data_IF_818049735720
#
_entry.id   IF_818049735720
#
_cell.length_a   1.000
_cell.length_b   1.000
_cell.length_c   1.000
_cell.angle_alpha   90.00
_cell.angle_beta   90.00
_cell.angle_gamma   90.00
#
_symmetry.space_group_name_H-M   'P 1'
#
loop_
_entity.id
_entity.type
_entity.pdbx_description
1 polymer ?
#
# COMPACT_ATOMS: atom_id res chain seq x y z
N UNK A 1 3.47 13.50 17.59
CA UNK A 1 2.57 14.17 16.61
C UNK A 1 0.62 13.70 17.49
N UNK A 2 0.63 12.88 18.18
CA UNK A 2 -0.58 12.48 19.01
C UNK A 2 -1.32 13.66 19.51
N UNK A 3 -0.14 14.15 20.18
CA UNK A 3 -0.06 14.69 21.21
C UNK A 3 -1.02 16.45 21.35
N UNK A 4 -0.32 16.44 19.95
CA UNK A 4 -0.22 18.24 19.10
C UNK A 4 -2.00 18.36 18.85
N UNK A 5 -2.11 17.45 18.25
CA UNK A 5 -3.58 17.52 17.39
C UNK A 5 -4.36 17.45 19.20
N UNK A 6 -4.71 16.61 19.84
CA UNK A 6 -5.09 16.55 20.72
C UNK A 6 -5.25 17.78 22.09
N UNK A 7 -4.19 18.30 22.41
CA UNK A 7 -3.78 20.31 22.82
C UNK A 7 -4.91 20.82 22.11
N UNK A 8 -4.99 20.72 20.66
CA UNK A 8 -5.29 22.23 19.86
C UNK A 8 -6.76 21.36 19.84
N UNK A 9 -7.43 19.99 19.85
CA UNK A 9 -9.11 19.92 19.35
C UNK A 9 -9.68 19.52 20.85
N UNK A 10 -8.98 19.35 22.09
CA UNK A 10 -9.92 19.00 23.37
C UNK A 10 -9.96 20.59 23.88
N UNK A 11 -9.97 21.64 23.76
CA UNK A 11 -9.87 23.54 23.70
C UNK A 11 -9.83 23.01 25.04
N UNK A 12 -8.45 22.66 25.54
CA UNK A 12 -7.50 22.37 26.81
C UNK A 12 -6.58 23.75 26.30
N UNK A 13 -5.86 24.08 25.27
CA UNK A 13 -5.33 25.10 25.22
C UNK A 13 -5.87 26.43 24.51
N UNK A 14 -7.02 26.31 24.42
CA UNK A 14 -7.80 27.02 24.28
C UNK A 14 -8.40 27.92 25.56
N UNK A 15 -8.54 27.11 26.36
CA UNK A 15 -9.30 27.10 28.12
C UNK A 15 -8.01 27.75 29.06
N UNK A 16 -6.58 27.93 28.64
CA UNK A 16 -5.48 28.15 29.07
C UNK A 16 -5.54 29.54 28.66
N UNK A 17 -5.50 29.76 27.01
CA UNK A 17 -5.00 31.09 26.52
C UNK A 17 -6.42 31.96 26.64
N UNK A 18 -7.65 31.30 26.37
CA UNK A 18 -8.86 32.50 26.53
C UNK A 18 -9.75 31.99 27.59
N UNK A 19 -9.77 31.25 28.45
CA UNK A 19 -10.20 31.13 29.42
C UNK A 19 -11.81 30.78 29.63
N UNK A 20 -12.11 30.15 28.55
CA UNK A 20 -13.43 30.14 28.34
C UNK A 20 -13.66 28.77 28.63
N UNK A 21 -14.98 28.07 28.97
CA UNK A 21 -15.62 26.47 28.79
C UNK A 21 -15.34 25.74 28.42
N UNK A 22 -14.55 24.68 28.84
CA UNK A 22 -14.26 23.58 28.21
C UNK A 22 -16.01 22.84 27.57
N UNK A 23 -16.39 23.14 26.10
CA UNK A 23 -17.23 22.00 25.60
C UNK A 23 -16.84 20.52 25.44
N UNK A 24 -17.83 20.09 26.50
CA UNK A 24 -17.81 18.63 26.34
C UNK A 24 -18.04 17.64 24.83
N UNK A 25 -19.16 18.16 24.30
CA UNK A 25 -19.81 17.99 23.10
C UNK A 25 -17.95 17.97 21.98
N UNK A 26 -16.91 18.52 22.07
CA UNK A 26 -15.79 18.80 21.04
C UNK A 26 -15.23 17.75 21.64
N UNK A 27 -14.56 17.44 22.81
CA UNK A 27 -13.62 16.37 23.74
C UNK A 27 -14.50 15.00 22.90
N UNK A 28 -15.75 14.63 23.00
CA UNK A 28 -16.22 13.54 22.85
C UNK A 28 -16.16 13.03 21.26
N UNK A 29 -16.23 14.41 20.27
CA UNK A 29 -15.92 14.09 18.83
C UNK A 29 -14.64 14.14 18.47
N UNK A 30 -13.42 14.97 19.31
CA UNK A 30 -12.35 14.76 19.51
C UNK A 30 -11.64 12.76 19.83
N UNK A 31 -12.57 12.42 20.94
CA UNK A 31 -11.84 11.52 21.46
C UNK A 31 -12.62 10.11 20.05
N UNK A 32 -13.56 9.73 19.79
CA UNK A 32 -14.19 8.74 18.69
C UNK A 32 -13.64 9.11 17.31
N UNK A 33 -12.99 10.63 16.94
CA UNK A 33 -12.07 10.69 15.59
C UNK A 33 -10.80 9.47 15.90
N UNK A 34 -10.01 9.86 17.26
CA UNK A 34 -8.82 9.04 17.90
C UNK A 34 -9.16 7.88 17.57
N UNK A 35 -10.41 7.54 18.05
CA UNK A 35 -10.16 5.96 18.77
C UNK A 35 -10.88 5.57 16.90
N UNK A 36 -11.16 6.02 16.57
CA UNK A 36 -11.54 5.66 14.95
C UNK A 36 -10.40 5.63 13.87
N UNK A 37 -8.94 6.76 14.15
CA UNK A 37 -8.19 6.42 13.69
C UNK A 37 -7.16 5.13 14.01
N UNK A 38 -6.81 5.23 15.44
CA UNK A 38 -6.00 3.94 16.23
C UNK A 38 -7.17 2.60 15.35
N UNK A 39 -8.40 2.45 15.52
CA UNK A 39 -8.74 1.45 14.72
C UNK A 39 -8.40 1.21 12.96
N UNK A 40 -8.42 1.86 12.42
CA UNK A 40 -7.78 1.99 11.28
C UNK A 40 -6.49 1.80 10.98
N UNK A 41 -5.61 2.33 11.70
CA UNK A 41 -3.83 1.93 11.58
C UNK A 41 -3.55 0.48 12.03
N UNK A 42 -4.31 0.32 13.30
CA UNK A 42 -4.04 -0.91 13.98
C UNK A 42 -4.60 -2.36 12.75
N UNK A 43 -5.55 -2.09 12.35
CA UNK A 43 -6.17 -3.16 11.00
C UNK A 43 -5.23 -2.74 10.19
N UNK A 44 -4.86 -2.10 9.34
CA UNK A 44 -4.13 -1.75 8.48
C UNK A 44 -2.70 -2.77 8.79
N UNK A 45 -2.26 -2.31 9.98
CA UNK A 45 -0.72 -2.70 10.49
C UNK A 45 -0.79 -4.45 10.62
N UNK A 46 -2.04 -4.82 11.36
CA UNK A 46 -2.17 -6.17 11.32
C UNK A 46 -2.32 -7.20 10.08
N UNK A 47 -2.85 -6.43 9.10
CA UNK A 47 -3.02 -6.94 7.50
C UNK A 47 -1.68 -7.04 6.74
N UNK A 48 -0.75 -5.73 7.40
CA UNK A 48 0.43 -6.15 6.76
C UNK A 48 2.00 -6.75 7.42
N UNK A 49 1.35 -7.34 8.69
CA UNK A 49 2.35 -8.17 9.55
C UNK A 49 2.03 -9.79 9.21
N UNK A 50 0.85 -9.88 8.79
CA UNK A 50 -0.12 -11.40 8.54
C UNK A 50 0.16 -11.65 7.13
N UNK A 51 0.24 -10.72 6.20
CA UNK A 51 0.68 -10.88 4.78
C UNK A 51 1.51 -10.48 4.27
N UNK A 52 2.22 -11.50 3.82
CA UNK A 52 3.45 -11.57 3.18
C UNK A 52 3.19 -10.92 2.08
N UNK A 53 4.08 -10.48 0.95
CA UNK A 53 3.93 -10.26 -0.37
C UNK A 53 3.54 -11.48 -1.49
N UNK A 54 4.57 -12.31 -1.19
CA UNK A 54 3.76 -13.84 -1.95
C UNK A 54 2.35 -14.46 -1.95
N UNK A 55 1.76 -13.99 -1.01
CA UNK A 55 0.73 -14.47 -0.23
C UNK A 55 -0.35 -13.77 -1.18
N UNK A 56 -0.31 -12.00 -0.74
CA UNK A 56 -0.75 -11.24 -1.51
C UNK A 56 -0.80 -11.30 -3.14
N UNK A 57 0.20 -11.49 -3.67
CA UNK A 57 0.52 -12.00 -5.13
C UNK A 57 -0.60 -13.50 -5.36
N UNK A 58 -0.34 -14.29 -4.62
CA UNK A 58 -0.78 -15.45 -5.00
C UNK A 58 -2.47 -15.14 -4.87
N UNK A 59 -2.67 -14.39 -4.02
CA UNK A 59 -4.19 -14.38 -3.84
C UNK A 59 -4.77 -13.38 -4.90
N UNK A 60 -4.09 -12.67 -5.27
CA UNK A 60 -3.86 -11.58 -6.64
C UNK A 60 -4.22 -12.50 -8.44
N UNK A 61 -3.87 -13.82 -8.28
CA UNK A 61 -3.87 -14.36 -9.20
C UNK A 61 -5.07 -15.58 -8.65
N UNK A 62 -5.22 -15.75 -7.82
CA UNK A 62 -6.84 -16.71 -7.87
C UNK A 62 -7.78 -15.61 -7.17
N UNK A 63 -7.88 -14.59 -7.11
CA UNK A 63 -9.08 -13.93 -7.43
C UNK A 63 -9.64 -14.09 -8.88
N UNK A 64 -10.78 -13.17 -8.91
CA UNK A 64 -11.95 -13.21 -10.01
C UNK A 64 -11.29 -11.82 -10.89
N UNK A 65 -10.54 -11.73 -10.43
CA UNK A 65 -9.92 -10.21 -11.89
C UNK A 65 -9.06 -11.22 -12.93
N UNK A 66 -9.23 -10.51 -13.95
CA UNK A 66 -8.45 -10.78 -15.47
C UNK A 66 -7.19 -10.75 -15.02
N UNK A 67 -6.76 -12.12 -15.61
CA UNK A 67 -4.83 -12.60 -15.30
C UNK A 67 -3.86 -10.79 -15.92
N UNK A 68 -5.08 -10.02 -16.98
CA UNK A 68 -4.14 -9.26 -17.46
C UNK A 68 -4.06 -8.46 -15.99
N UNK A 69 -4.55 -7.97 -15.65
CA UNK A 69 -5.26 -6.65 -14.18
C UNK A 69 -3.90 -7.86 -12.95
N UNK A 70 -4.13 -8.68 -12.99
CA UNK A 70 -3.36 -9.15 -11.62
C UNK A 70 -1.75 -9.19 -11.88
N UNK A 71 -1.42 -9.62 -13.32
CA UNK A 71 -0.28 -9.37 -13.67
C UNK A 71 0.21 -8.26 -13.25
N UNK A 72 -0.45 -7.31 -13.65
CA UNK A 72 -0.11 -5.76 -14.25
C UNK A 72 0.02 -5.20 -12.66
N UNK A 73 -0.48 -5.74 -11.51
CA UNK A 73 -0.96 -4.98 -10.12
C UNK A 73 0.70 -6.14 -9.55
N UNK A 74 0.60 -7.25 -9.42
CA UNK A 74 1.74 -8.28 -9.59
C UNK A 74 3.62 -8.12 -9.82
N UNK A 75 2.89 -7.46 -10.95
CA UNK A 75 4.38 -6.68 -11.84
C UNK A 75 5.64 -6.52 -11.23
N UNK A 76 5.54 -5.01 -10.71
CA UNK A 76 6.20 -4.34 -9.42
C UNK A 76 6.97 -5.19 -8.72
N UNK A 77 5.68 -5.75 -7.62
CA UNK A 77 6.32 -6.23 -6.16
C UNK A 77 7.10 -7.51 -6.78
N UNK A 78 6.55 -8.43 -8.15
CA UNK A 78 7.58 -9.91 -8.43
C UNK A 78 9.33 -8.95 -8.74
N UNK A 79 9.38 -8.01 -9.46
CA UNK A 79 10.40 -7.40 -9.62
C UNK A 79 11.00 -6.38 -8.50
N UNK A 80 10.88 -6.42 -7.37
CA UNK A 80 11.20 -5.50 -6.69
C UNK A 80 12.74 -5.60 -5.98
N UNK A 81 13.19 -6.50 -6.07
CA UNK A 81 14.52 -7.17 -5.74
C UNK A 81 15.47 -7.25 -6.89
N UNK A 82 14.59 -7.08 -8.08
CA UNK A 82 15.66 -6.94 -9.30
C UNK A 82 15.68 -5.30 -9.04
N UNK A 83 14.60 -4.48 -9.65
CA UNK A 83 14.71 -3.46 -9.49
C UNK A 83 15.80 -2.60 -8.29
N UNK A 84 15.82 -2.89 -6.91
CA UNK A 84 16.75 -2.48 -6.46
C UNK A 84 17.77 -2.49 -6.46
N UNK A 85 18.42 -3.36 -6.95
CA UNK A 85 19.86 -4.28 -7.15
C UNK A 85 20.24 -3.62 -8.25
N UNK A 86 19.05 -3.12 -9.62
CA UNK A 86 19.95 -2.19 -10.54
C UNK A 86 19.64 -0.98 -10.03
N UNK A 87 18.93 -0.29 -9.25
CA UNK A 87 19.12 1.03 -8.68
C UNK A 87 20.20 1.10 -8.03
N UNK A 88 20.95 0.02 -7.22
CA UNK A 88 22.28 -0.19 -6.81
C UNK A 88 23.42 0.03 -7.60
N UNK A 89 23.43 -0.73 -8.35
CA UNK A 89 24.02 -0.70 -9.75
C UNK A 89 24.36 0.70 -10.37
N UNK A 90 23.34 1.17 -10.66
CA UNK A 90 23.35 2.48 -11.36
C UNK A 90 23.59 3.34 -10.55
N UNK A 91 23.23 3.45 -8.90
CA UNK A 91 23.82 4.38 -8.08
C UNK A 91 25.29 4.27 -8.27
N UNK A 92 25.97 3.12 -7.69
CA UNK A 92 27.45 3.13 -7.81
C UNK A 92 28.15 3.64 -9.30
N UNK A 93 27.34 3.37 -10.69
CA UNK A 93 27.82 3.97 -11.69
C UNK A 93 27.82 5.29 -12.15
N UNK A 94 26.98 5.78 -11.72
CA UNK A 94 26.63 7.33 -11.12
C UNK A 94 27.93 8.11 -10.40
N UNK A 95 27.87 7.60 -9.15
CA UNK A 95 28.74 8.23 -8.23
C UNK A 95 30.49 7.93 -8.73
N UNK A 96 30.51 6.83 -10.07
CA UNK A 96 31.80 6.53 -10.08
C UNK A 96 32.32 7.80 -10.92
N UNK A 97 30.88 7.98 -12.07
CA UNK A 97 30.84 9.55 -12.96
C UNK A 97 30.69 11.03 -12.12
N UNK A 98 30.86 11.01 -10.74
CA UNK A 98 31.10 12.13 -10.23
C UNK A 98 29.95 12.91 -10.18
N UNK A 99 28.94 12.34 -9.77
CA UNK A 99 27.34 12.81 -9.64
C UNK A 99 27.03 12.73 -8.45
N UNK A 100 26.89 13.89 -7.55
CA UNK A 100 27.08 13.91 -6.48
C UNK A 100 25.52 14.04 -5.94
N UNK A 101 25.32 12.23 -5.62
CA UNK A 101 24.19 11.84 -5.22
C UNK A 101 23.93 11.97 -3.52
N UNK A 102 24.55 12.24 -2.97
CA UNK A 102 24.79 12.56 -1.59
C UNK A 102 24.52 13.97 -1.11
N UNK A 103 24.73 15.10 -2.00
CA UNK A 103 24.51 16.46 -1.90
C UNK A 103 23.25 16.74 -0.89
N UNK A 104 23.16 18.33 -0.94
CA UNK A 104 22.08 18.81 0.05
C UNK A 104 20.86 18.28 -0.95
N UNK A 105 20.03 18.60 -0.36
CA UNK A 105 18.29 18.28 -0.63
C UNK A 105 17.73 18.16 -2.09
N UNK A 106 18.20 19.69 -2.63
CA UNK A 106 18.25 20.40 -3.71
C UNK A 106 19.05 19.88 -4.70
N UNK A 107 20.30 19.74 -4.58
CA UNK A 107 21.32 18.42 -5.37
C UNK A 107 21.24 17.32 -5.69
N UNK A 108 20.37 16.33 -4.63
CA UNK A 108 19.60 15.40 -5.03
C UNK A 108 18.68 15.43 -5.71
N UNK A 109 17.55 16.60 -5.90
CA UNK A 109 16.56 16.42 -6.33
C UNK A 109 16.61 16.74 -7.89
N UNK A 110 17.84 17.43 -8.21
CA UNK A 110 18.46 17.82 -9.73
C UNK A 110 19.04 16.91 -10.24
N UNK A 111 19.60 15.56 -9.17
CA UNK A 111 20.44 14.26 -10.19
C UNK A 111 19.64 13.39 -10.34
N UNK A 112 18.45 13.41 -9.29
CA UNK A 112 17.48 12.20 -9.84
C UNK A 112 17.11 11.65 -11.00
N UNK A 113 16.65 12.69 -12.09
CA UNK A 113 16.76 12.39 -13.10
C UNK A 113 18.16 11.18 -13.85
N UNK A 114 19.39 11.39 -13.36
CA UNK A 114 20.83 10.63 -13.98
C UNK A 114 20.25 9.22 -13.06
N UNK A 115 19.64 8.89 -11.80
CA UNK A 115 19.37 7.38 -12.05
C UNK A 115 17.94 6.75 -12.40
N UNK A 116 17.08 8.14 -12.62
CA UNK A 116 15.51 7.30 -12.77
C UNK A 116 15.56 7.23 -14.37
N UNK A 117 16.07 7.85 -15.25
CA UNK A 117 16.01 7.76 -16.98
C UNK A 117 17.09 6.42 -16.90
N UNK A 118 18.21 5.57 -16.73
CA UNK A 118 18.63 4.64 -16.98
C UNK A 118 17.48 3.49 -16.49
N UNK A 119 17.09 3.38 -15.25
CA UNK A 119 16.37 2.69 -14.44
C UNK A 119 15.12 2.41 -15.38
N UNK A 120 14.41 3.40 -15.83
CA UNK A 120 12.86 3.31 -16.72
C UNK A 120 13.60 2.80 -18.05
N UNK A 121 14.62 3.22 -18.91
CA UNK A 121 15.02 2.13 -19.93
C UNK A 121 15.53 0.97 -19.77
N UNK A 122 16.20 0.61 -18.72
CA UNK A 122 16.57 -0.98 -18.35
C UNK A 122 14.90 -1.50 -18.45
N UNK A 123 14.11 -1.03 -17.38
CA UNK A 123 12.76 -1.79 -17.26
C UNK A 123 11.99 -1.91 -18.50
N UNK A 124 11.48 -0.75 -19.14
CA UNK A 124 11.66 -1.04 -20.97
C UNK A 124 12.02 -2.12 -21.33
N UNK A 125 13.02 -2.01 -21.64
CA UNK A 125 13.66 -3.16 -22.47
C UNK A 125 13.38 -4.58 -21.92
N UNK A 126 13.41 -5.08 -20.81
CA UNK A 126 13.28 -5.81 -19.95
C UNK A 126 11.62 -6.29 -19.80
N UNK A 127 10.88 -5.39 -19.64
CA UNK A 127 9.42 -5.77 -19.88
C UNK A 127 9.33 -6.14 -21.72
N UNK A 128 9.67 -5.29 -22.73
CA UNK A 128 9.91 -6.30 -24.11
C UNK A 128 10.02 -7.66 -24.35
N UNK A 129 11.00 -7.95 -23.72
CA UNK A 129 11.46 -9.61 -23.90
C UNK A 129 10.49 -9.78 -23.15
N UNK A 130 10.31 -9.65 -21.60
CA UNK A 130 9.09 -10.66 -21.27
C UNK A 130 7.19 -10.21 -22.16
N UNK A 131 7.14 -9.77 -22.63
CA UNK A 131 5.94 -9.37 -22.80
C UNK A 131 5.96 -9.90 -24.25
N UNK A 132 6.71 -10.24 -25.04
CA UNK A 132 7.24 -11.56 -26.08
C UNK A 132 7.19 -12.98 -25.48
N UNK A 133 7.90 -13.09 -24.54
CA UNK A 133 8.21 -14.53 -23.81
C UNK A 133 6.26 -14.59 -22.91
N UNK A 134 5.47 -13.79 -22.96
CA UNK A 134 4.48 -14.19 -22.31
C UNK A 134 3.26 -14.17 -23.57
N UNK A 135 3.48 -13.70 -24.76
CA UNK A 135 2.55 -13.71 -25.69
C UNK A 135 3.03 -14.96 -26.45
N UNK A 136 4.25 -15.57 -26.60
CA UNK A 136 4.87 -16.67 -27.02
C UNK A 136 4.18 -18.38 -26.22
N UNK A 137 3.61 -17.66 -24.84
CA UNK A 137 3.00 -18.67 -24.25
C UNK A 137 1.61 -18.77 -24.28
N UNK A 138 1.52 -17.89 -25.03
CA UNK A 138 -0.44 -17.72 -25.03
C UNK A 138 -1.07 -16.86 -23.88
N UNK A 139 -0.36 -16.03 -23.05
CA UNK A 139 -1.06 -16.08 -21.62
C UNK A 139 -2.23 -15.19 -22.20
N UNK A 140 -2.49 -14.45 -23.65
CA UNK A 140 -3.76 -13.32 -23.41
C UNK A 140 -4.81 -14.58 -24.13
N UNK A 141 -4.08 -15.77 -24.46
CA UNK A 141 -5.61 -16.51 -25.31
C UNK A 141 -6.87 -17.15 -24.03
N UNK A 142 -6.50 -17.35 -22.78
CA UNK A 142 -6.68 -18.57 -21.96
C UNK A 142 -7.45 -17.10 -20.99
N UNK A 143 -8.87 -16.78 -20.92
CA UNK A 143 -9.32 -15.79 -20.04
C UNK A 143 -9.72 -16.11 -17.84
N UNK A 144 -9.09 -17.55 -18.04
CA UNK A 144 -9.40 -18.15 -16.80
C UNK A 144 -8.02 -19.49 -17.09
N UNK A 145 -7.08 -19.00 -15.78
CA UNK A 145 -6.31 -20.56 -15.53
C UNK A 145 -6.33 -20.69 -14.52
N UNK A 146 -6.03 -21.93 -14.47
CA UNK A 146 -5.92 -23.05 -12.93
C UNK A 146 -4.59 -22.28 -12.52
N UNK A 147 -5.13 -21.67 -10.69
CA UNK A 147 -3.99 -21.43 -10.20
C UNK A 147 -3.08 -22.23 -9.47
N UNK A 148 -1.62 -22.73 -9.72
CA UNK A 148 -1.38 -23.99 -9.40
C UNK A 148 -1.32 -24.00 -7.27
N UNK A 149 -0.77 -22.97 -7.12
CA UNK A 149 -0.94 -22.77 -5.56
C UNK A 149 -1.70 -21.57 -4.64
N UNK A 150 -2.80 -21.63 -5.24
CA UNK A 150 -4.07 -20.80 -4.53
C UNK A 150 -3.33 -20.94 -2.56
N UNK A 151 -4.09 -19.65 -2.34
CA UNK A 151 -4.02 -19.46 -0.70
C UNK A 151 -4.92 -20.41 0.07
N UNK A 152 -4.56 -21.34 0.91
CA UNK A 152 -5.53 -21.75 1.63
C UNK A 152 -6.57 -21.23 2.47
N UNK A 153 -7.98 -21.52 2.12
CA UNK A 153 -9.25 -20.87 2.78
C UNK A 153 -9.52 -21.90 3.78
N UNK A 154 -9.28 -21.95 5.00
CA UNK A 154 -10.05 -22.78 6.17
C UNK A 154 -11.45 -22.60 6.37
N UNK A 155 -12.19 -23.25 6.76
CA UNK A 155 -13.39 -23.39 7.05
C UNK A 155 -13.68 -22.39 8.05
N UNK A 156 -12.41 -21.55 9.16
CA UNK A 156 -12.35 -20.23 10.17
C UNK A 156 -12.13 -19.09 8.93
N UNK A 157 -11.51 -19.37 8.43
CA UNK A 157 -11.15 -18.40 7.53
C UNK A 157 -12.84 -17.27 6.79
N UNK A 158 -13.39 -18.79 6.26
CA UNK A 158 -14.35 -18.06 5.87
C UNK A 158 -15.34 -17.96 6.55
N UNK A 159 -15.72 -18.76 7.82
CA UNK A 159 -16.59 -18.08 8.24
C UNK A 159 -16.45 -16.82 9.25
N UNK A 160 -15.39 -16.35 9.45
CA UNK A 160 -14.86 -15.21 9.50
C UNK A 160 -15.04 -14.29 8.66
N UNK A 161 -14.69 -14.46 7.25
CA UNK A 161 -14.84 -13.39 6.22
C UNK A 161 -16.45 -13.04 5.97
N UNK A 162 -17.65 -13.65 6.63
CA UNK A 162 -19.13 -13.78 6.47
C UNK A 162 -19.41 -13.46 7.47
N UNK A 163 -19.01 -13.10 9.18
CA UNK A 163 -19.36 -12.68 9.96
C UNK A 163 -18.72 -11.32 10.09
N UNK A 164 -17.92 -10.79 9.48
CA UNK A 164 -17.24 -9.39 9.10
C UNK A 164 -18.31 -8.94 8.55
N UNK A 165 -18.20 -9.18 7.57
CA UNK A 165 -19.52 -8.63 6.22
C UNK A 165 -20.79 -8.86 6.53
N UNK A 166 -20.98 -9.44 7.30
CA UNK A 166 -22.54 -9.14 8.33
C UNK A 166 -22.72 -8.21 9.65
N UNK A 167 -21.43 -8.04 10.16
CA UNK A 167 -21.22 -6.66 10.81
C UNK A 167 -21.55 -5.34 10.45
N UNK A 168 -20.90 -5.46 8.66
CA UNK A 168 -20.11 -4.12 8.31
C UNK A 168 -21.92 -3.68 7.83
N UNK A 169 -22.28 -4.75 7.03
CA UNK A 169 -23.92 -4.44 6.73
C UNK A 169 -24.87 -4.40 7.90
N UNK A 170 -24.74 -4.60 9.06
CA UNK A 170 -25.81 -4.64 10.18
C UNK A 170 -25.09 -2.52 10.54
N UNK A 171 -23.93 -2.28 10.57
CA UNK A 171 -23.76 -1.33 11.15
C UNK A 171 -24.15 -0.19 9.79
N UNK A 172 -23.81 0.11 8.76
CA UNK A 172 -24.09 0.23 7.67
C UNK A 172 -25.55 0.48 7.37
N UNK A 173 -26.45 -0.07 7.69
CA UNK A 173 -28.12 -0.39 7.97
C UNK A 173 -28.26 0.38 9.27
N UNK A 174 -28.10 0.35 10.44
CA UNK A 174 -28.07 0.78 11.63
C UNK A 174 -27.83 2.70 10.72
N UNK A 175 -26.74 2.91 10.15
CA UNK A 175 -26.67 4.59 10.21
C UNK A 175 -27.40 5.14 9.00
N UNK A 176 -27.91 4.29 7.64
CA UNK A 176 -28.82 4.08 6.55
C UNK A 176 -30.05 4.60 7.71
N UNK A 177 -30.46 3.72 8.70
CA UNK A 177 -31.61 4.17 9.43
C UNK A 177 -32.09 5.16 10.11
N UNK A 178 -31.00 5.60 10.85
CA UNK A 178 -30.86 6.68 11.58
C UNK A 178 -30.43 7.92 11.27
#
# INVERSE_FOLDING_TARGET
>A
MAIGLWLVHSGWLAYWLTGGSLDTSKQTMAITLWLRLLAIISGAQLWLQYTSTEQFIRALFASRLPMSLSYLLAGPLLLVEQLRQQLHNIREAQLARGVPLDGTFWQRLITLPAIILPLISHVLSDLTIRSAALDMRGFRIIKKRTTLYPPADTPLQMMLRYLILLLILFEGGIWLWY
#
